data_IF_493775283425
#
_entry.id   IF_493775283425
#
_cell.length_a   1.000
_cell.length_b   1.000
_cell.length_c   1.000
_cell.angle_alpha   90.00
_cell.angle_beta   90.00
_cell.angle_gamma   90.00
#
_symmetry.space_group_name_H-M   'P 1'
#
loop_
_entity.id
_entity.type
_entity.pdbx_description
1 polymer ?
#
# COMPACT_ATOMS: atom_id res chain seq x y z
N UNK A 1 9.87 7.76 -9.55
CA UNK A 1 10.70 6.24 -9.20
C UNK A 1 11.72 7.15 -8.02
N UNK A 2 12.18 6.12 -7.41
CA UNK A 2 13.02 5.83 -6.61
C UNK A 2 14.66 5.40 -6.78
N UNK A 3 15.46 5.11 -6.39
CA UNK A 3 16.64 4.28 -6.70
C UNK A 3 17.70 4.91 -6.16
N UNK A 4 18.51 3.86 -5.16
CA UNK A 4 19.55 3.56 -5.00
C UNK A 4 20.69 3.86 -5.73
N UNK A 5 21.72 4.67 -5.81
CA UNK A 5 23.03 5.12 -6.18
C UNK A 5 24.08 5.12 -5.19
N UNK A 6 25.45 4.28 -5.80
CA UNK A 6 26.72 4.66 -4.56
C UNK A 6 27.01 5.45 -5.38
N UNK A 7 27.92 5.85 -4.40
CA UNK A 7 28.97 7.40 -4.92
C UNK A 7 30.04 6.88 -4.57
N UNK A 8 31.26 7.20 -5.53
CA UNK A 8 33.02 7.19 -4.76
C UNK A 8 32.93 7.76 -3.66
N UNK A 9 34.33 8.01 -3.03
CA UNK A 9 34.80 8.60 -1.93
C UNK A 9 34.95 10.10 -2.53
N UNK A 10 35.00 11.05 -1.52
CA UNK A 10 35.61 12.37 -2.05
C UNK A 10 34.54 13.36 -3.25
N UNK A 11 33.39 12.19 -3.50
CA UNK A 11 32.33 13.27 -4.47
C UNK A 11 31.27 14.28 -4.39
N UNK A 12 30.77 14.02 -3.58
CA UNK A 12 29.94 14.54 -2.74
C UNK A 12 29.95 14.51 -1.03
N UNK A 13 29.35 15.44 -0.39
CA UNK A 13 29.09 15.85 0.78
C UNK A 13 27.62 16.29 1.16
N UNK A 14 26.91 16.35 0.32
CA UNK A 14 25.42 17.12 0.50
C UNK A 14 24.65 16.44 -0.81
N UNK A 15 23.34 16.25 -0.57
CA UNK A 15 22.56 15.52 -1.25
C UNK A 15 22.29 16.65 -2.08
N UNK A 16 22.03 17.98 -1.78
CA UNK A 16 21.38 18.87 -2.38
C UNK A 16 22.66 19.45 -3.59
N UNK A 17 24.16 18.91 -3.62
CA UNK A 17 25.30 19.64 -4.56
C UNK A 17 25.03 18.03 -6.04
N UNK A 18 23.87 16.98 -5.57
CA UNK A 18 24.15 16.37 -6.86
C UNK A 18 22.65 16.66 -7.62
N UNK A 19 22.93 16.46 -9.13
CA UNK A 19 22.06 16.99 -10.36
C UNK A 19 21.79 15.40 -10.39
N UNK A 20 20.77 15.53 -11.29
CA UNK A 20 19.97 13.93 -12.50
C UNK A 20 20.07 14.85 -13.82
N UNK A 21 20.87 14.24 -14.97
CA UNK A 21 20.75 14.71 -15.80
C UNK A 21 19.97 13.42 -16.99
N UNK A 22 19.28 13.65 -17.70
CA UNK A 22 18.06 12.66 -18.52
C UNK A 22 18.92 13.50 -19.97
N UNK A 23 18.64 12.90 -21.55
CA UNK A 23 18.42 13.04 -22.81
C UNK A 23 18.03 14.84 -22.95
N UNK A 24 16.99 15.06 -22.15
CA UNK A 24 16.41 16.27 -22.30
C UNK A 24 16.63 17.45 -21.36
N UNK A 25 17.87 17.05 -21.02
CA UNK A 25 18.80 18.22 -19.54
C UNK A 25 18.37 17.62 -18.44
N UNK A 26 18.45 18.63 -17.40
CA UNK A 26 18.29 18.32 -15.95
C UNK A 26 16.81 17.78 -15.60
N UNK A 27 16.83 17.06 -14.78
CA UNK A 27 15.65 16.66 -14.12
C UNK A 27 15.43 16.93 -13.09
N UNK A 28 14.08 17.11 -11.87
CA UNK A 28 14.34 17.70 -10.91
C UNK A 28 14.56 16.34 -9.76
N UNK A 29 15.17 16.55 -8.69
CA UNK A 29 15.67 16.00 -8.08
C UNK A 29 15.24 15.82 -6.92
N UNK A 30 15.11 14.69 -6.06
CA UNK A 30 15.44 14.92 -4.41
C UNK A 30 16.34 13.94 -3.85
N UNK A 31 17.33 14.25 -3.48
CA UNK A 31 18.14 13.58 -2.74
C UNK A 31 18.42 13.46 -1.27
N UNK A 32 18.49 12.17 -0.43
CA UNK A 32 18.95 11.53 0.73
C UNK A 32 20.04 10.90 0.63
N UNK A 33 21.16 11.57 1.77
CA UNK A 33 22.15 10.51 1.88
C UNK A 33 22.14 9.56 2.84
N UNK A 34 21.71 8.08 2.75
CA UNK A 34 21.55 7.15 3.82
C UNK A 34 22.78 6.69 4.37
N UNK A 35 24.12 6.56 3.71
CA UNK A 35 24.95 5.81 4.02
C UNK A 35 26.19 7.45 3.85
N UNK A 36 27.13 6.99 4.88
CA UNK A 36 28.45 8.31 4.80
C UNK A 36 29.49 7.41 4.83
N UNK A 37 30.94 7.53 3.88
CA UNK A 37 32.34 7.25 4.22
C UNK A 37 33.14 8.23 5.86
N UNK A 38 34.01 7.52 5.69
CA UNK A 38 34.59 8.40 6.96
C UNK A 38 35.10 8.90 6.80
N UNK A 39 35.14 9.92 5.80
CA UNK A 39 35.63 11.23 5.54
C UNK A 39 34.31 12.02 5.31
N UNK A 40 33.46 12.09 5.83
CA UNK A 40 31.41 12.27 6.10
C UNK A 40 31.13 12.57 4.60
N UNK A 41 31.86 11.98 3.27
CA UNK A 41 31.47 12.13 2.10
C UNK A 41 30.20 10.93 1.77
N UNK A 42 29.25 11.41 0.40
CA UNK A 42 28.26 10.69 0.73
C UNK A 42 28.94 8.96 0.23
N UNK A 43 28.39 7.92 0.53
CA UNK A 43 28.48 6.60 0.33
C UNK A 43 27.14 5.76 -0.97
N UNK A 44 26.23 5.97 -0.22
CA UNK A 44 24.36 5.26 -0.87
C UNK A 44 23.65 7.06 -0.31
N UNK A 45 23.70 6.89 -2.11
CA UNK A 45 22.63 8.43 -2.07
C UNK A 45 20.81 7.63 -2.53
N UNK A 46 19.92 8.06 -2.25
CA UNK A 46 18.75 7.38 -2.36
C UNK A 46 18.24 8.94 -3.22
N UNK A 47 17.38 8.37 -4.60
CA UNK A 47 17.19 9.14 -5.52
C UNK A 47 15.91 9.38 -5.81
N UNK A 48 15.08 10.00 -5.38
CA UNK A 48 13.83 10.31 -5.94
C UNK A 48 13.30 11.57 -7.35
N UNK A 49 13.09 10.85 -8.63
CA UNK A 49 13.12 11.44 -9.71
C UNK A 49 11.66 11.52 -10.70
N UNK A 50 11.31 12.41 -11.28
CA UNK A 50 10.11 11.74 -12.22
C UNK A 50 11.20 10.81 -13.43
N UNK A 51 10.43 9.61 -13.66
CA UNK A 51 10.76 9.02 -15.23
C UNK A 51 9.49 8.57 -15.47
N UNK A 52 9.43 8.44 -16.86
CA UNK A 52 8.87 7.54 -17.43
C UNK A 52 8.96 7.17 -18.50
N UNK A 53 8.64 5.85 -18.80
CA UNK A 53 9.76 4.94 -19.71
C UNK A 53 8.15 3.41 -20.30
N UNK A 54 8.43 3.63 -21.80
CA UNK A 54 7.43 2.58 -22.00
C UNK A 54 7.62 1.49 -21.99
N UNK A 55 6.80 0.28 -21.93
CA UNK A 55 6.92 -1.20 -21.60
C UNK A 55 8.25 -1.60 -22.39
N UNK A 56 8.96 -1.86 -21.78
CA UNK A 56 10.74 -2.63 -22.30
C UNK A 56 11.83 -1.71 -22.93
N UNK A 57 11.09 -0.17 -22.82
CA UNK A 57 11.94 0.68 -23.47
C UNK A 57 13.05 0.94 -22.08
N UNK A 58 14.12 1.81 -22.70
CA UNK A 58 15.19 2.37 -21.36
C UNK A 58 15.49 3.81 -21.63
N UNK A 59 15.58 3.83 -20.22
CA UNK A 59 16.10 5.63 -20.16
C UNK A 59 17.43 5.75 -19.24
N UNK A 60 18.40 6.13 -20.05
CA UNK A 60 19.77 6.44 -19.48
C UNK A 60 19.51 7.57 -18.70
N UNK A 61 20.27 7.78 -17.32
CA UNK A 61 20.13 8.84 -16.44
C UNK A 61 21.61 8.95 -15.99
N UNK A 62 21.83 10.40 -15.95
CA UNK A 62 23.41 10.49 -15.39
C UNK A 62 23.08 11.18 -13.84
N UNK A 63 23.89 10.62 -12.65
CA UNK A 63 24.37 11.23 -12.07
C UNK A 63 25.57 11.90 -11.61
N UNK A 64 25.40 13.76 -11.30
CA UNK A 64 26.43 14.50 -11.53
C UNK A 64 26.82 15.09 -10.34
N UNK A 65 27.54 14.12 -9.36
CA UNK A 65 28.23 15.27 -8.42
C UNK A 65 28.40 16.91 -8.56
N UNK A 66 28.39 17.60 -7.44
CA UNK A 66 28.51 18.98 -7.62
C UNK A 66 28.13 19.49 -9.12
N UNK A 67 26.92 18.96 -9.16
CA UNK A 67 26.25 19.72 -10.17
C UNK A 67 25.96 21.33 -10.16
N UNK A 68 26.19 22.31 -8.77
CA UNK A 68 25.71 23.37 -8.53
C UNK A 68 24.27 23.33 -8.25
N UNK A 69 23.01 24.46 -8.26
CA UNK A 69 22.00 24.52 -7.34
C UNK A 69 20.87 24.63 -9.11
N UNK A 70 21.39 24.13 -10.19
CA UNK A 70 20.83 24.53 -10.73
C UNK A 70 19.74 22.99 -11.32
N UNK A 71 19.07 22.19 -10.62
CA UNK A 71 18.73 21.22 -10.68
C UNK A 71 17.00 21.89 -10.61
N UNK A 72 16.19 22.15 -11.82
CA UNK A 72 14.57 22.38 -11.38
C UNK A 72 13.79 22.18 -10.51
N UNK A 73 13.10 22.69 -10.50
CA UNK A 73 12.09 22.08 -9.22
C UNK A 73 11.18 21.28 -10.42
N UNK A 74 10.24 20.29 -9.27
CA UNK A 74 8.91 19.83 -10.28
C UNK A 74 8.08 20.97 -10.85
N UNK A 75 7.38 21.14 -11.70
CA UNK A 75 6.22 21.79 -12.18
C UNK A 75 5.06 21.82 -10.38
N UNK A 76 4.78 21.14 -10.43
CA UNK A 76 3.68 20.87 -9.17
C UNK A 76 4.66 19.88 -7.82
N UNK A 77 5.08 21.10 -7.29
CA UNK A 77 6.23 20.54 -5.89
C UNK A 77 4.78 20.19 -4.89
N UNK A 78 5.19 19.28 -4.20
CA UNK A 78 4.42 18.38 -3.41
C UNK A 78 4.25 19.49 -2.14
N UNK A 79 3.58 20.21 -1.37
CA UNK A 79 3.23 21.15 -0.26
C UNK A 79 2.58 20.43 0.97
N UNK A 80 3.14 20.27 2.06
CA UNK A 80 2.65 19.74 3.02
C UNK A 80 3.06 20.25 4.19
N UNK A 81 1.81 20.66 5.52
CA UNK A 81 1.23 21.45 6.45
C UNK A 81 0.61 20.01 7.81
N UNK A 82 1.73 20.79 8.69
CA UNK A 82 0.74 19.89 10.22
C UNK A 82 -0.79 20.54 10.29
N UNK A 83 -1.15 19.51 10.68
CA UNK A 83 -2.64 19.69 11.13
C UNK A 83 -3.17 18.82 12.10
N UNK A 84 -2.88 19.84 13.05
CA UNK A 84 -3.27 19.27 14.86
C UNK A 84 -1.67 18.07 14.57
N UNK A 85 -2.29 16.90 15.05
CA UNK A 85 -1.46 15.10 14.82
C UNK A 85 -1.89 15.04 13.77
N UNK A 86 -2.20 15.45 12.56
CA UNK A 86 -2.13 15.26 11.63
C UNK A 86 -1.25 16.08 10.67
N UNK A 87 -1.90 15.69 9.48
CA UNK A 87 -0.99 16.42 7.56
C UNK A 87 -2.17 16.66 6.84
N UNK A 88 -1.76 18.21 6.42
CA UNK A 88 -2.40 18.13 4.91
C UNK A 88 -1.50 18.25 3.50
N UNK A 89 -1.65 17.38 2.85
CA UNK A 89 -0.96 17.22 1.79
C UNK A 89 -1.74 17.86 0.39
N UNK A 90 -0.75 18.54 -0.20
CA UNK A 90 -1.43 19.24 -1.86
C UNK A 90 -0.34 18.73 -2.42
N UNK A 91 -0.31 17.76 -3.80
CA UNK A 91 0.29 17.21 -4.84
C UNK A 91 0.10 17.80 -6.11
N UNK A 92 -0.60 19.09 -6.22
CA UNK A 92 -0.63 19.74 -7.31
C UNK A 92 -2.15 18.77 -7.93
N UNK A 93 -2.04 17.34 -8.14
CA UNK A 93 -3.09 16.64 -8.72
C UNK A 93 -4.23 16.47 -7.52
N UNK A 94 -4.01 16.40 -6.39
CA UNK A 94 -4.74 16.38 -5.51
C UNK A 94 -4.70 16.65 -4.20
N UNK A 95 -5.51 16.90 -2.97
CA UNK A 95 -5.53 17.40 -1.84
C UNK A 95 -5.87 16.21 -0.87
N UNK A 96 -4.96 16.04 0.15
CA UNK A 96 -5.16 14.52 1.08
C UNK A 96 -5.12 15.72 2.52
N UNK A 97 -5.90 15.17 3.52
CA UNK A 97 -5.69 14.79 4.95
C UNK A 97 -5.70 13.99 5.53
N UNK A 98 -4.70 13.56 6.61
CA UNK A 98 -4.19 12.16 7.22
C UNK A 98 -4.84 13.06 8.94
N UNK A 99 -6.06 12.22 9.63
CA UNK A 99 -5.45 12.31 10.73
C UNK A 99 -5.27 11.24 11.35
N UNK A 100 -5.06 10.90 12.80
CA UNK A 100 -4.73 9.45 13.34
C UNK A 100 -5.60 9.87 14.63
N UNK A 101 -6.43 10.35 14.88
CA UNK A 101 -7.25 10.47 15.70
C UNK A 101 -8.25 9.42 15.07
N UNK A 102 -8.74 9.63 14.37
CA UNK A 102 -10.20 8.26 13.68
C UNK A 102 -9.17 7.30 12.58
N UNK A 103 -7.75 7.23 12.60
CA UNK A 103 -7.22 6.31 11.68
C UNK A 103 -8.16 5.77 10.11
N UNK A 104 -8.48 6.55 9.72
CA UNK A 104 -8.99 6.12 8.45
C UNK A 104 -7.73 6.04 7.43
N UNK A 105 -7.72 5.59 6.36
CA UNK A 105 -6.65 5.66 5.18
C UNK A 105 -6.28 6.75 4.76
N UNK A 106 -7.74 7.78 4.66
CA UNK A 106 -7.39 9.20 5.21
C UNK A 106 -8.79 9.64 5.19
N UNK A 107 -8.56 10.86 5.67
CA UNK A 107 -9.42 11.83 6.52
C UNK A 107 -10.51 12.59 5.45
N UNK A 108 -9.91 13.14 4.01
CA UNK A 108 -10.28 13.45 2.91
C UNK A 108 -9.23 13.48 1.81
N UNK A 109 -9.72 13.14 0.81
CA UNK A 109 -9.19 12.92 -0.62
C UNK A 109 -9.71 14.06 -1.38
N UNK A 110 -9.30 15.03 -2.66
CA UNK A 110 -10.26 15.92 -3.13
C UNK A 110 -9.21 16.22 -4.30
N UNK A 111 -10.00 15.07 -5.16
CA UNK A 111 -9.49 15.73 -6.65
C UNK A 111 -10.13 16.55 -7.55
N UNK A 112 -9.91 17.95 -7.85
CA UNK A 112 -10.66 18.72 -9.02
C UNK A 112 -11.35 19.41 -8.00
N UNK A 113 -11.03 19.71 -6.28
CA UNK A 113 -12.24 20.55 -5.10
C UNK A 113 -13.23 19.57 -5.47
N UNK A 114 -13.34 18.22 -5.81
CA UNK A 114 -14.31 17.28 -5.25
C UNK A 114 -13.66 16.38 -4.52
N UNK A 115 -15.29 15.79 -3.00
CA UNK A 115 -14.35 15.02 -2.16
C UNK A 115 -14.64 13.82 -2.66
N UNK A 116 -13.66 12.74 -2.71
CA UNK A 116 -13.77 11.34 -3.39
C UNK A 116 -13.57 10.60 -2.20
N UNK A 117 -13.50 10.72 -1.02
CA UNK A 117 -13.50 9.51 0.53
C UNK A 117 -14.86 10.11 0.99
N UNK A 118 -15.60 8.86 1.36
CA UNK A 118 -16.70 8.80 2.15
C UNK A 118 -15.47 8.02 3.17
N UNK A 119 -16.02 9.57 4.41
CA UNK A 119 -15.17 8.49 5.95
C UNK A 119 -16.08 7.79 6.47
N UNK A 120 -17.19 8.10 6.74
CA UNK A 120 -17.99 7.07 6.86
C UNK A 120 -18.67 5.16 6.69
N UNK A 121 -17.89 5.22 5.93
CA UNK A 121 -17.77 4.22 5.11
C UNK A 121 -16.40 3.43 4.76
N UNK A 122 -15.60 4.20 5.70
CA UNK A 122 -13.90 3.84 5.32
C UNK A 122 -13.38 3.28 6.65
N UNK A 123 -12.85 2.43 6.70
CA UNK A 123 -12.11 1.91 7.68
C UNK A 123 -11.26 0.61 7.79
N UNK A 124 -9.64 1.08 9.00
CA UNK A 124 -9.33 -0.51 9.22
C UNK A 124 -10.12 -1.40 9.50
N UNK A 125 -9.92 -3.05 9.18
CA UNK A 125 -10.84 -4.21 9.92
C UNK A 125 -10.04 -5.04 10.06
N UNK A 126 -9.70 -5.24 11.75
CA UNK A 126 -9.07 -6.16 12.34
C UNK A 126 -9.79 -7.37 12.71
N UNK A 127 -9.97 -8.50 12.46
CA UNK A 127 -11.05 -9.62 13.29
C UNK A 127 -10.19 -10.45 13.52
N UNK A 128 -9.83 -11.20 14.93
CA UNK A 128 -9.38 -12.56 15.32
C UNK A 128 -10.35 -13.42 14.62
N UNK A 129 -9.48 -14.83 15.10
CA UNK A 129 -10.64 -16.28 15.21
C UNK A 129 -11.52 -16.75 15.91
N UNK A 130 -11.77 -15.73 17.01
CA UNK A 130 -12.79 -15.85 18.04
C UNK A 130 -13.57 -15.26 17.45
N UNK A 131 -13.76 -14.14 16.26
CA UNK A 131 -14.90 -13.25 16.09
C UNK A 131 -14.46 -12.01 16.50
N UNK A 132 -13.47 -11.55 17.35
CA UNK A 132 -13.49 -10.29 18.18
C UNK A 132 -12.87 -9.43 17.22
N UNK A 133 -13.53 -8.22 17.20
CA UNK A 133 -12.78 -7.15 16.54
C UNK A 133 -12.20 -6.14 17.36
N UNK A 134 -10.69 -5.84 16.38
CA UNK A 134 -9.92 -4.82 16.95
C UNK A 134 -9.84 -3.66 16.24
N UNK A 135 -9.57 -2.46 17.01
CA UNK A 135 -9.49 -1.13 16.56
C UNK A 135 -8.36 -0.67 16.28
N UNK A 136 -8.06 0.06 15.46
CA UNK A 136 -6.41 0.67 15.05
C UNK A 136 -6.33 1.84 16.13
N UNK A 137 -5.42 2.25 16.70
CA UNK A 137 -5.08 3.10 17.64
C UNK A 137 -3.52 3.60 17.95
N UNK A 138 -3.64 4.56 17.12
CA UNK A 138 -2.33 5.19 16.54
C UNK A 138 -1.79 6.22 18.07
N UNK A 139 -0.56 5.50 17.91
CA UNK A 139 0.79 6.03 18.98
C UNK A 139 1.20 7.08 18.22
N UNK A 140 1.78 7.57 17.44
CA UNK A 140 2.91 8.09 16.26
C UNK A 140 2.07 8.27 14.79
N UNK A 141 2.31 9.36 14.39
CA UNK A 141 2.11 9.88 13.14
C UNK A 141 3.42 11.07 12.84
N UNK A 142 3.86 11.15 12.18
CA UNK A 142 5.23 11.85 11.61
C UNK A 142 5.81 11.65 10.23
N UNK A 143 5.78 12.85 9.67
CA UNK A 143 6.89 12.83 8.21
C UNK A 143 7.99 12.18 8.29
N UNK A 144 8.63 11.18 7.54
CA UNK A 144 9.17 10.22 7.47
C UNK A 144 10.22 10.83 6.41
N UNK A 145 9.14 11.28 5.02
CA UNK A 145 10.34 11.92 4.06
C UNK A 145 9.52 13.50 3.73
N UNK A 146 10.00 14.26 3.98
CA UNK A 146 9.66 15.22 3.20
C UNK A 146 10.31 15.80 2.00
N UNK A 147 9.44 16.13 1.14
CA UNK A 147 10.83 16.84 -0.19
C UNK A 147 9.34 17.20 -1.33
N UNK A 148 9.73 17.70 -2.09
CA UNK A 148 8.34 18.26 -3.13
C UNK A 148 8.08 17.19 -4.28
N UNK A 149 9.15 16.08 -4.46
CA UNK A 149 8.99 15.00 -5.98
C UNK A 149 8.44 13.41 -4.98
N UNK A 150 8.46 13.38 -3.63
CA UNK A 150 7.97 12.66 -2.78
C UNK A 150 7.62 12.64 -1.33
N UNK A 151 6.58 12.45 -0.86
CA UNK A 151 6.40 12.38 0.48
C UNK A 151 5.80 11.48 1.50
N UNK A 152 6.58 11.26 2.64
CA UNK A 152 5.72 9.77 3.31
C UNK A 152 5.75 10.23 4.49
N UNK A 153 4.30 10.09 5.38
CA UNK A 153 3.78 10.32 6.40
C UNK A 153 3.72 8.40 6.70
N UNK A 154 4.45 8.70 7.63
CA UNK A 154 4.70 7.20 8.59
C UNK A 154 3.89 7.20 9.87
N UNK A 155 3.06 5.79 10.13
CA UNK A 155 1.91 6.15 10.97
C UNK A 155 2.21 5.11 12.23
N UNK A 156 2.46 4.92 13.20
CA UNK A 156 2.63 3.86 14.19
C UNK A 156 0.89 3.69 15.34
N UNK A 157 0.91 2.40 15.32
CA UNK A 157 -0.22 2.34 15.53
C UNK A 157 -0.68 0.59 16.60
N UNK A 158 -0.90 0.48 17.41
CA UNK A 158 -1.75 -1.04 17.82
C UNK A 158 -3.13 -1.72 17.52
N UNK A 159 -3.32 -2.57 17.75
CA UNK A 159 -4.94 -2.96 17.06
C UNK A 159 -5.66 -3.63 18.74
N UNK A 160 -6.17 -2.79 18.97
CA UNK A 160 -6.94 -2.61 20.57
C UNK A 160 -8.15 -2.79 20.43
N UNK A 161 -8.85 -3.61 21.74
CA UNK A 161 -10.34 -4.07 21.86
C UNK A 161 -10.02 -3.49 23.26
N UNK A 162 -11.28 -2.82 23.63
CA UNK A 162 -12.24 -2.61 24.81
C UNK A 162 -12.09 -4.41 25.66
N UNK A 163 -11.98 -4.01 26.94
CA UNK A 163 -11.75 -4.86 27.93
C UNK A 163 -10.57 -6.10 27.74
N UNK A 164 -10.04 -5.72 26.68
CA UNK A 164 -8.58 -6.78 26.14
C UNK A 164 -6.96 -6.08 27.21
N UNK A 165 -6.61 -6.93 27.68
CA UNK A 165 -5.27 -6.78 28.47
C UNK A 165 -4.10 -6.24 27.48
N UNK A 166 -4.12 -6.55 26.65
CA UNK A 166 -2.94 -6.45 25.19
C UNK A 166 -3.32 -6.36 23.99
N UNK A 167 -2.89 -5.54 23.42
CA UNK A 167 -3.40 -5.58 22.04
C UNK A 167 -2.98 -6.46 21.06
N UNK A 168 -3.78 -6.64 19.94
CA UNK A 168 -3.31 -8.13 19.21
C UNK A 168 -2.21 -8.11 18.29
N UNK A 169 -1.86 -6.70 17.64
CA UNK A 169 -0.82 -6.63 16.70
C UNK A 169 -0.43 -5.10 16.98
N UNK A 170 0.93 -4.92 16.55
CA UNK A 170 1.26 -3.71 16.45
C UNK A 170 1.27 -3.39 14.99
N UNK A 171 1.28 -2.24 14.62
CA UNK A 171 1.11 -1.95 12.94
C UNK A 171 2.16 -0.78 13.01
N UNK A 172 2.51 -0.49 11.34
CA UNK A 172 3.08 0.54 10.90
C UNK A 172 2.45 0.68 9.91
N UNK A 173 1.94 1.83 9.47
CA UNK A 173 1.24 2.46 7.91
C UNK A 173 2.45 3.13 7.25
N UNK A 174 2.81 3.17 5.91
CA UNK A 174 3.23 4.41 5.51
C UNK A 174 2.46 4.86 3.93
N UNK A 175 1.82 5.92 4.37
CA UNK A 175 1.30 6.86 3.10
C UNK A 175 2.36 7.86 2.48
N UNK A 176 2.59 7.10 1.15
CA UNK A 176 3.45 8.21 0.05
C UNK A 176 2.92 8.47 -1.11
N UNK A 177 3.00 9.81 -0.87
CA UNK A 177 2.54 11.09 -1.96
C UNK A 177 3.43 11.06 -2.87
N UNK A 178 3.16 11.33 -4.18
CA UNK A 178 3.92 11.85 -5.22
C UNK A 178 3.46 13.18 -5.80
N UNK A 179 4.48 13.39 -6.17
CA UNK A 179 4.06 15.26 -6.71
C UNK A 179 3.50 14.73 -8.45
N UNK A 180 2.65 15.58 -8.67
CA UNK A 180 1.41 15.52 -9.81
C UNK A 180 0.70 14.39 -9.99
N UNK A 181 0.57 13.71 -8.82
CA UNK A 181 -0.30 12.67 -8.89
C UNK A 181 -1.62 12.70 -7.83
N UNK A 182 -2.53 11.89 -7.77
CA UNK A 182 -3.94 11.30 -7.34
C UNK A 182 -3.80 10.15 -6.70
N UNK A 183 -2.78 9.75 -7.07
CA UNK A 183 -2.78 8.08 -6.11
C UNK A 183 -1.81 8.57 -5.07
N UNK A 184 -2.21 7.70 -3.94
CA UNK A 184 -1.21 7.56 -2.48
C UNK A 184 -1.14 6.12 -2.55
N UNK A 185 -0.10 5.81 -2.85
CA UNK A 185 0.65 4.61 -2.09
C UNK A 185 0.49 4.29 -0.06
N UNK A 186 0.16 3.12 -0.07
CA UNK A 186 0.17 2.69 0.98
C UNK A 186 0.84 1.34 1.23
N UNK A 187 1.74 1.00 2.24
CA UNK A 187 2.13 0.10 2.92
C UNK A 187 1.72 0.03 4.26
N UNK A 188 1.14 -0.91 4.68
CA UNK A 188 0.86 -1.45 5.55
C UNK A 188 1.67 -2.71 6.24
N UNK A 189 2.01 -2.78 7.72
CA UNK A 189 3.00 -3.74 8.11
C UNK A 189 2.50 -3.93 9.58
N UNK A 190 2.31 -5.23 9.88
CA UNK A 190 1.79 -5.50 10.73
C UNK A 190 2.72 -6.44 11.54
N UNK A 191 3.14 -6.95 13.04
CA UNK A 191 4.11 -7.33 13.73
C UNK A 191 3.09 -8.08 15.06
N UNK A 192 2.95 -9.24 15.15
CA UNK A 192 2.76 -10.27 16.04
C UNK A 192 3.86 -9.61 17.13
N UNK A 193 3.11 -9.07 18.51
CA UNK A 193 4.46 -8.51 19.61
C UNK A 193 4.55 -9.91 20.34
N UNK A 194 3.43 -11.03 20.28
CA UNK A 194 4.28 -11.98 21.54
C UNK A 194 5.34 -12.92 21.18
N UNK A 195 6.27 -13.18 21.67
CA UNK A 195 7.67 -14.48 21.74
C UNK A 195 6.73 -15.37 21.17
N UNK A 196 7.18 -16.27 20.29
CA UNK A 196 7.11 -17.69 20.04
C UNK A 196 7.45 -17.97 21.14
N UNK A 197 6.92 -19.32 21.48
CA UNK A 197 7.79 -20.56 21.86
C UNK A 197 8.41 -21.99 21.29
N UNK A 198 10.01 -22.08 21.24
CA UNK A 198 10.05 -22.89 20.42
C UNK A 198 11.29 -24.13 21.54
N UNK A 199 10.50 -24.75 22.30
CA UNK A 199 11.58 -25.93 22.76
C UNK A 199 12.27 -26.24 22.19
N UNK A 200 13.58 -26.45 22.61
CA UNK A 200 14.64 -26.86 21.55
C UNK A 200 15.12 -26.64 20.13
N UNK A 201 14.35 -25.33 20.03
CA UNK A 201 14.41 -24.85 18.83
C UNK A 201 13.46 -25.43 17.68
N UNK A 202 12.51 -26.06 17.70
CA UNK A 202 11.89 -26.12 16.93
C UNK A 202 10.55 -24.71 16.83
N UNK A 203 10.31 -25.05 15.09
CA UNK A 203 9.31 -23.55 15.11
C UNK A 203 8.01 -24.34 14.79
N UNK A 204 7.35 -24.35 15.76
CA UNK A 204 6.04 -25.14 15.06
C UNK A 204 5.11 -23.76 14.68
N UNK A 205 3.78 -24.50 14.03
CA UNK A 205 2.82 -23.69 13.29
C UNK A 205 1.53 -23.82 14.28
N UNK A 206 1.23 -22.56 14.53
CA UNK A 206 0.43 -22.33 15.88
C UNK A 206 1.03 -22.27 17.37
N UNK A 207 2.35 -22.14 17.39
CA UNK A 207 2.89 -21.40 18.86
C UNK A 207 1.88 -21.13 19.45
N UNK A 208 1.66 -21.38 20.76
CA UNK A 208 1.22 -20.44 21.93
C UNK A 208 1.24 -18.86 22.10
N UNK A 209 2.70 -18.17 21.21
CA UNK A 209 2.37 -17.00 21.04
C UNK A 209 1.88 -16.31 19.55
N UNK A 210 1.51 -17.04 18.68
CA UNK A 210 0.83 -17.10 17.34
C UNK A 210 -0.29 -16.13 17.90
N UNK A 211 -1.06 -15.07 17.10
CA UNK A 211 -1.70 -14.63 16.75
C UNK A 211 -2.78 -14.85 15.63
N UNK A 212 -3.61 -14.94 15.45
CA UNK A 212 -4.62 -15.95 14.50
C UNK A 212 -5.75 -14.67 14.21
N UNK A 213 -6.04 -14.69 12.68
CA UNK A 213 -6.59 -13.64 12.27
C UNK A 213 -7.74 -14.17 11.06
N UNK A 214 -8.72 -13.75 11.26
CA UNK A 214 -9.73 -13.96 10.75
C UNK A 214 -9.62 -12.98 8.99
N UNK A 215 -9.42 -11.82 9.55
CA UNK A 215 -9.79 -10.65 8.92
C UNK A 215 -8.26 -9.44 9.12
N UNK A 216 -7.81 -9.15 7.85
CA UNK A 216 -7.28 -7.60 8.00
C UNK A 216 -7.30 -6.85 6.54
N UNK A 217 -8.31 -5.98 6.50
CA UNK A 217 -8.56 -5.52 5.76
C UNK A 217 -8.84 -3.91 5.70
N UNK A 218 -8.29 -3.33 4.32
CA UNK A 218 -8.62 -1.80 4.06
C UNK A 218 -10.11 -1.39 3.20
N UNK A 219 -10.90 -0.51 4.13
CA UNK A 219 -11.76 -0.56 3.38
C UNK A 219 -11.94 1.07 3.04
N UNK A 220 -11.87 1.70 1.69
CA UNK A 220 -12.34 2.90 1.30
C UNK A 220 -13.79 3.08 0.78
N UNK A 221 -14.66 3.81 1.55
CA UNK A 221 -15.48 4.80 1.46
C UNK A 221 -15.62 5.64 -0.06
N UNK A 222 -16.56 5.46 -0.96
CA UNK A 222 -16.61 6.58 -1.76
C UNK A 222 -17.92 7.41 -2.15
N UNK A 223 -18.20 8.38 -2.12
CA UNK A 223 -19.93 9.08 -2.55
C UNK A 223 -20.62 8.34 -3.39
N UNK A 224 -21.72 8.43 -3.14
CA UNK A 224 -22.37 7.42 -4.26
C UNK A 224 -22.14 6.68 -5.83
N UNK A 225 -21.17 5.81 -5.82
CA UNK A 225 -20.79 5.33 -6.63
C UNK A 225 -22.16 4.47 -7.11
N UNK A 226 -22.31 4.82 -8.99
CA UNK A 226 -22.46 3.99 -9.83
C UNK A 226 -22.94 2.94 -10.77
N UNK A 227 -21.55 2.95 -10.26
CA UNK A 227 -20.56 2.10 -11.55
C UNK A 227 -19.61 1.29 -10.81
N UNK A 228 -19.09 0.08 -11.01
CA UNK A 228 -17.48 -0.64 -10.57
C UNK A 228 -16.81 -0.76 -12.00
N UNK A 229 -16.11 -0.75 -12.20
CA UNK A 229 -15.02 -0.77 -13.25
C UNK A 229 -13.65 -1.62 -12.46
N UNK A 230 -13.61 -2.70 -13.49
CA UNK A 230 -12.51 -3.60 -13.01
C UNK A 230 -11.44 -4.08 -14.56
N UNK A 231 -10.48 -4.67 -14.08
CA UNK A 231 -9.32 -5.42 -14.65
C UNK A 231 -9.05 -6.30 -13.97
N UNK A 232 -9.34 -7.90 -14.71
CA UNK A 232 -8.41 -8.60 -13.61
C UNK A 232 -7.01 -8.78 -13.69
N UNK A 233 -6.73 -8.82 -15.21
CA UNK A 233 -4.70 -8.70 -15.60
C UNK A 233 -4.69 -6.83 -16.14
N UNK A 234 -2.95 -5.96 -15.65
CA UNK A 234 -2.81 -5.20 -16.55
C UNK A 234 -3.20 -5.22 -18.10
N UNK A 235 -3.29 -6.25 -18.68
CA UNK A 235 -3.30 -5.67 -20.24
C UNK A 235 -5.24 -6.51 -20.38
N UNK A 236 -5.76 -7.06 -19.48
CA UNK A 236 -7.08 -7.81 -19.54
C UNK A 236 -7.48 -6.10 -19.82
N UNK A 237 -8.90 -6.30 -21.30
CA UNK A 237 -10.03 -5.41 -21.09
C UNK A 237 -10.84 -4.85 -19.93
N UNK A 238 -10.88 -3.68 -19.94
CA UNK A 238 -11.92 -3.91 -18.40
C UNK A 238 -13.15 -4.21 -18.42
N UNK A 239 -13.68 -4.50 -17.25
CA UNK A 239 -15.07 -4.72 -16.80
C UNK A 239 -15.50 -3.56 -16.90
N UNK A 240 -17.17 -3.54 -17.08
CA UNK A 240 -17.64 -2.08 -16.08
C UNK A 240 -19.22 -2.72 -15.61
N UNK A 241 -19.93 -2.54 -14.94
CA UNK A 241 -21.19 -2.99 -14.51
C UNK A 241 -21.82 -1.91 -13.53
N UNK A 242 -23.22 -1.96 -13.71
CA UNK A 242 -24.00 -1.35 -12.54
C UNK A 242 -24.53 -2.09 -11.78
N UNK A 243 -23.81 -2.71 -11.16
CA UNK A 243 -24.10 -3.85 -10.07
C UNK A 243 -23.93 -3.16 -8.66
N UNK A 244 -24.50 -4.09 -7.75
CA UNK A 244 -24.87 -3.69 -6.59
C UNK A 244 -23.35 -4.27 -5.79
N UNK A 245 -22.78 -5.80 -5.70
CA UNK A 245 -21.30 -6.23 -5.48
C UNK A 245 -20.74 -6.67 -6.47
N UNK A 246 -19.47 -6.79 -6.47
CA UNK A 246 -18.29 -7.26 -6.66
C UNK A 246 -17.56 -7.86 -5.46
N UNK A 247 -17.22 -9.45 -6.25
CA UNK A 247 -15.84 -10.03 -5.28
C UNK A 247 -14.83 -10.93 -6.68
N UNK A 248 -13.51 -10.28 -6.01
CA UNK A 248 -12.18 -11.13 -6.52
C UNK A 248 -11.41 -11.89 -5.76
N UNK A 249 -11.37 -12.94 -5.46
CA UNK A 249 -10.76 -13.65 -4.04
C UNK A 249 -9.97 -14.86 -4.93
N UNK A 250 -8.42 -14.61 -4.90
CA UNK A 250 -7.74 -15.29 -5.13
C UNK A 250 -7.11 -15.80 -3.37
N UNK A 251 -7.24 -17.67 -3.71
CA UNK A 251 -7.17 -18.10 -2.69
C UNK A 251 -5.91 -19.00 -3.02
N UNK A 252 -5.68 -19.66 -3.78
CA UNK A 252 -4.30 -20.24 -4.07
C UNK A 252 -3.61 -19.67 -4.81
N UNK A 253 -2.21 -20.48 -5.15
CA UNK A 253 -0.90 -19.91 -6.28
C UNK A 253 -1.87 -20.35 -7.79
N UNK A 254 -2.37 -20.87 -8.33
CA UNK A 254 -3.36 -21.12 -9.30
C UNK A 254 -2.26 -22.15 -10.10
N UNK A 255 -1.34 -22.55 -8.98
CA UNK A 255 0.18 -23.31 -9.79
C UNK A 255 -0.96 -24.80 -9.92
N UNK A 256 -0.54 -26.32 -10.34
CA UNK A 256 -0.52 -27.33 -10.34
C UNK A 256 -0.57 -28.09 -8.72
N UNK A 257 0.40 -27.70 -8.06
CA UNK A 257 1.04 -27.86 -6.85
C UNK A 257 0.23 -27.11 -6.07
N UNK A 258 -1.38 -26.28 -6.25
CA UNK A 258 -1.60 -25.71 -5.01
C UNK A 258 -2.49 -26.28 -3.54
N UNK A 259 -2.28 -26.90 -3.67
CA UNK A 259 -2.90 -28.08 -2.65
C UNK A 259 -1.52 -28.95 -2.01
N UNK A 260 -0.19 -28.59 -2.30
CA UNK A 260 0.88 -29.11 -1.84
C UNK A 260 0.90 -29.40 -0.28
N UNK A 261 1.77 -30.31 0.58
CA UNK A 261 2.28 -30.70 2.01
C UNK A 261 2.58 -29.42 2.38
N UNK A 262 3.56 -28.46 1.50
CA UNK A 262 3.76 -27.47 1.95
C UNK A 262 2.92 -25.98 2.62
N UNK A 263 1.75 -26.46 2.34
CA UNK A 263 0.81 -25.02 2.36
C UNK A 263 0.21 -26.16 3.72
N UNK A 264 0.52 -26.64 4.82
CA UNK A 264 -0.39 -26.98 5.62
C UNK A 264 -0.52 -26.36 6.66
N UNK A 265 -1.35 -25.99 7.29
CA UNK A 265 -1.80 -24.98 8.81
C UNK A 265 -1.26 -25.47 9.89
N UNK A 266 -1.54 -24.67 10.99
CA UNK A 266 -1.48 -25.37 12.48
C UNK A 266 -2.46 -26.14 12.33
N UNK A 267 -3.05 -26.79 12.24
CA UNK A 267 -3.61 -27.98 12.20
C UNK A 267 -3.64 -29.17 11.62
N UNK A 268 -2.28 -29.42 11.18
CA UNK A 268 -1.66 -30.34 9.94
C UNK A 268 -2.36 -30.66 8.91
N UNK A 269 -3.47 -29.66 8.57
CA UNK A 269 -4.64 -29.58 7.18
C UNK A 269 -3.65 -29.08 5.93
N UNK A 270 -4.04 -29.04 4.73
CA UNK A 270 -3.99 -28.02 3.78
C UNK A 270 -5.43 -27.44 3.32
N UNK A 271 -5.23 -26.04 4.01
CA UNK A 271 -7.17 -25.00 4.33
C UNK A 271 -7.12 -25.07 2.63
N UNK A 272 -6.74 -24.96 1.92
CA UNK A 272 -6.85 -24.59 0.68
C UNK A 272 -7.99 -25.55 -0.18
N UNK A 273 -9.28 -24.70 -1.03
CA UNK A 273 -10.28 -25.90 -1.66
C UNK A 273 -10.21 -25.25 -2.67
N UNK A 274 -9.73 -24.00 -3.36
CA UNK A 274 -10.13 -23.72 -4.64
C UNK A 274 -8.94 -23.19 -5.16
N UNK A 275 -8.25 -23.95 -6.68
CA UNK A 275 -7.33 -23.73 -7.69
C UNK A 275 -7.69 -22.00 -7.83
N UNK A 276 -6.55 -20.92 -7.60
CA UNK A 276 -6.58 -19.56 -8.56
C UNK A 276 -7.68 -18.92 -7.77
N UNK A 277 -8.67 -18.20 -8.51
CA UNK A 277 -9.20 -16.98 -8.13
C UNK A 277 -10.37 -17.71 -8.34
N UNK A 278 -11.70 -16.90 -7.81
CA UNK A 278 -13.32 -16.87 -8.18
C UNK A 278 -13.53 -15.07 -8.37
N UNK A 279 -14.43 -14.69 -9.06
CA UNK A 279 -14.83 -13.62 -9.24
C UNK A 279 -16.60 -13.79 -9.52
N UNK A 280 -17.14 -13.05 -8.70
CA UNK A 280 -18.47 -12.70 -8.24
C UNK A 280 -18.87 -11.15 -8.73
N UNK A 281 -19.98 -11.27 -9.67
CA UNK A 281 -20.28 -10.14 -10.30
C UNK A 281 -22.47 -10.35 -10.30
N UNK A 282 -22.50 -9.90 -9.18
CA UNK A 282 -23.87 -10.25 -8.82
C UNK A 282 -24.31 -11.65 -8.79
N UNK A 283 -25.11 -12.22 -10.21
CA UNK A 283 -25.29 -13.74 -9.70
C UNK A 283 -24.38 -14.50 -10.75
N UNK A 284 -23.49 -13.67 -11.45
CA UNK A 284 -22.56 -14.43 -12.30
C UNK A 284 -20.91 -14.45 -11.77
N UNK A 285 -20.81 -16.06 -11.35
CA UNK A 285 -19.20 -16.69 -11.09
C UNK A 285 -18.40 -17.05 -12.37
N UNK A 286 -17.59 -16.43 -11.96
CA UNK A 286 -15.76 -16.64 -13.11
C UNK A 286 -15.05 -17.22 -12.14
N UNK A 287 -14.08 -18.17 -12.55
CA UNK A 287 -12.71 -18.56 -12.19
C UNK A 287 -11.86 -17.46 -13.13
N UNK A 288 -11.00 -18.15 -12.59
CA UNK A 288 -9.30 -18.23 -13.34
C UNK A 288 -8.26 -18.65 -12.46
N UNK A 289 -6.85 -18.80 -12.92
CA UNK A 289 -5.55 -19.26 -12.04
C UNK A 289 -5.27 -17.90 -10.86
N UNK A 290 -4.77 -16.82 -12.12
CA UNK A 290 -4.39 -15.84 -11.26
C UNK A 290 -4.83 -14.03 -11.95
N UNK A 291 -4.75 -13.70 -10.83
CA UNK A 291 -4.89 -12.30 -11.32
C UNK A 291 -4.61 -11.18 -10.35
N UNK A 292 -4.17 -9.86 -11.22
CA UNK A 292 -3.62 -8.91 -10.88
C UNK A 292 -4.72 -7.69 -11.26
N UNK A 293 -5.45 -7.66 -10.01
CA UNK A 293 -6.79 -6.95 -10.32
C UNK A 293 -6.33 -5.54 -9.98
N UNK A 294 -7.08 -4.47 -10.46
CA UNK A 294 -7.50 -3.35 -10.57
C UNK A 294 -9.20 -3.15 -10.71
N UNK A 295 -9.55 -2.53 -9.15
CA UNK A 295 -11.06 -1.86 -8.93
C UNK A 295 -11.44 -1.26 -8.57
N UNK A 296 -12.31 0.15 -9.41
CA UNK A 296 -12.75 1.15 -8.74
C UNK A 296 -14.07 1.23 -8.82
N UNK A 297 -14.31 2.23 -8.10
CA UNK A 297 -16.07 2.96 -8.15
C UNK A 297 -15.97 3.88 -8.73
N UNK A 298 -17.06 4.16 -9.57
CA UNK A 298 -16.84 5.59 -9.87
C UNK A 298 -18.57 6.43 -10.35
N UNK A 299 -19.00 7.75 -10.20
CA UNK A 299 -19.72 8.44 -10.39
C UNK A 299 -20.16 9.01 -11.42
N UNK A 300 -18.82 9.31 -12.55
CA UNK A 300 -19.54 9.41 -13.65
C UNK A 300 -18.64 10.58 -14.11
N UNK A 301 -18.43 11.47 -12.74
CA UNK A 301 -17.34 12.52 -12.63
C UNK A 301 -15.60 12.35 -12.29
N UNK A 302 -15.39 11.33 -11.48
CA UNK A 302 -14.00 10.72 -10.83
C UNK A 302 -14.68 9.20 -10.45
N UNK A 303 -13.63 8.79 -9.39
CA UNK A 303 -13.74 7.75 -8.45
C UNK A 303 -12.67 7.36 -7.56
N UNK A 304 -12.62 6.27 -6.91
CA UNK A 304 -11.86 5.62 -5.72
C UNK A 304 -11.35 4.02 -6.70
N UNK A 305 -10.75 4.17 -6.51
CA UNK A 305 -9.58 2.75 -7.54
C UNK A 305 -8.86 2.01 -6.37
N UNK A 306 -9.02 0.55 -5.92
CA UNK A 306 -7.86 0.24 -5.28
C UNK A 306 -6.87 -0.87 -5.95
N UNK A 307 -5.86 -0.98 -6.29
CA UNK A 307 -5.20 -2.39 -6.85
C UNK A 307 -3.58 -2.52 -5.84
N UNK A 308 -3.56 -3.67 -5.65
CA UNK A 308 -1.70 -4.06 -4.71
C UNK A 308 -1.41 -5.23 -5.65
N UNK A 309 0.50 -4.77 -5.36
CA UNK A 309 1.18 -5.48 -5.98
C UNK A 309 1.13 -6.97 -5.39
N UNK A 310 1.61 -7.76 -6.06
CA UNK A 310 1.77 -8.88 -5.93
C UNK A 310 0.29 -9.74 -5.51
N UNK A 311 -0.34 -9.25 -5.57
CA UNK A 311 -1.74 -9.73 -5.57
C UNK A 311 -2.25 -11.30 -5.64
N UNK A 312 -1.97 -12.03 -6.54
CA UNK A 312 -1.68 -13.40 -6.76
C UNK A 312 -0.87 -13.80 -6.09
N UNK A 313 0.65 -13.86 -6.14
CA UNK A 313 1.94 -14.16 -5.57
C UNK A 313 1.64 -13.95 -3.90
N UNK A 314 0.89 -13.49 -3.44
CA UNK A 314 0.61 -13.51 -1.82
C UNK A 314 -0.45 -13.55 -1.33
N UNK A 315 -1.18 -14.43 -2.29
CA UNK A 315 -1.97 -15.21 -1.99
C UNK A 315 -2.62 -15.73 -0.59
N UNK A 316 -3.37 -16.09 0.34
CA UNK A 316 -4.84 -15.41 0.08
C UNK A 316 -4.81 -13.94 0.15
N UNK A 317 -5.77 -13.81 -1.12
CA UNK A 317 -6.37 -11.99 -1.11
C UNK A 317 -7.56 -11.65 -1.83
N UNK A 318 -8.53 -11.07 -1.31
CA UNK A 318 -9.58 -10.14 -2.02
C UNK A 318 -9.53 -9.10 -2.28
N UNK A 319 -10.31 -9.03 -3.43
CA UNK A 319 -11.20 -7.06 -3.42
C UNK A 319 -12.53 -7.31 -3.85
N UNK A 320 -13.29 -6.63 -2.57
CA UNK A 320 -14.56 -6.09 -3.02
C UNK A 320 -14.79 -5.24 -3.07
N UNK A 321 -15.86 -4.63 -4.19
CA UNK A 321 -16.56 -3.61 -4.29
C UNK A 321 -18.41 -3.62 -3.72
N UNK A 322 -18.91 -2.55 -3.49
CA UNK A 322 -20.07 -2.31 -3.27
C UNK A 322 -20.53 -0.59 -3.78
N UNK A 323 -21.86 -0.40 -3.94
CA UNK A 323 -22.26 1.21 -4.13
C UNK A 323 -21.20 1.97 -3.25
N UNK A 324 -20.79 1.90 -2.11
CA UNK A 324 -20.31 2.34 -0.55
C UNK A 324 -19.02 2.74 -0.89
N UNK A 325 -18.09 1.41 -1.16
CA UNK A 325 -16.78 1.01 -0.91
C UNK A 325 -16.20 0.69 -2.16
N UNK A 326 -15.02 0.57 -2.24
CA UNK A 326 -13.98 -0.99 -2.41
C UNK A 326 -13.54 -1.00 -1.21
N UNK A 327 -13.27 -2.38 -1.28
CA UNK A 327 -12.30 -3.51 0.17
C UNK A 327 -11.41 -4.12 -0.41
N UNK A 328 -10.28 -3.32 0.42
CA UNK A 328 -8.71 -4.46 0.02
C UNK A 328 -8.84 -5.27 1.36
N UNK A 329 -8.41 -6.83 1.01
CA UNK A 329 -8.31 -7.74 1.99
C UNK A 329 -7.18 -7.89 2.39
N UNK A 330 -6.12 -7.68 2.78
CA UNK A 330 -4.82 -8.66 2.99
C UNK A 330 -4.28 -9.54 3.45
N UNK A 331 -5.81 -10.36 4.57
CA UNK A 331 -6.05 -11.54 5.29
C UNK A 331 -7.58 -11.71 4.81
N UNK A 332 -8.02 -12.06 3.53
CA UNK A 332 -9.11 -12.22 3.77
C UNK A 332 -10.31 -13.35 4.32
N UNK A 333 -11.23 -13.21 5.03
CA UNK A 333 -12.20 -13.86 5.64
C UNK A 333 -13.00 -14.64 4.85
N UNK A 334 -12.75 -15.00 3.54
CA UNK A 334 -13.46 -16.04 2.62
C UNK A 334 -12.17 -16.94 3.30
N UNK A 335 -10.64 -17.49 3.50
CA UNK A 335 -9.52 -18.15 3.66
C UNK A 335 -10.10 -19.35 5.01
N UNK A 336 -10.40 -20.69 4.41
CA UNK A 336 -11.24 -21.46 5.00
C UNK A 336 -10.02 -21.44 6.20
N UNK A 337 -8.88 -21.67 6.84
CA UNK A 337 -7.84 -21.88 7.76
C UNK A 337 -7.91 -20.88 8.39
N UNK A 338 -8.10 -19.62 8.69
CA UNK A 338 -7.51 -18.49 8.80
C UNK A 338 -6.38 -18.34 8.46
N UNK A 339 -5.60 -16.90 9.04
CA UNK A 339 -4.54 -16.60 8.66
C UNK A 339 -3.79 -16.78 10.31
#
# INVERSE_FOLDING_TARGET
>A
MTAGVPLERGRARHPESVGLRGPGGWLPLQAEATERWPDGTIRWLLLDFPATVDARGELDLEVVPEAGRDAPLPPEPIHVNRTGRGFFVDTGAAQFSVDPDAFLPLRSARVGGVERIDTAHSRWRCVDTDGGEWTPRVTECALETEGPLRTVIRIDGRMERAGAERSLLTFTSRLTFWSGCATVGVRMSVRNPRRAEHPGGHWELGDPGSVLLQDLSLRVGSFAAKRISWSVDPGSPPGSVDADTFELYQESSGGENWQSPVHVDRTGDVPMKQRGYRLHLGPETREGLRATPRVALHDGSGGVGITVRHFWENFPKAIEADRNAVTLRLFPHQFPGGH
#
